data_IF_591194037014
#
_entry.id   IF_591194037014
#
_cell.length_a   1.000
_cell.length_b   1.000
_cell.length_c   1.000
_cell.angle_alpha   90.00
_cell.angle_beta   90.00
_cell.angle_gamma   90.00
#
_symmetry.space_group_name_H-M   'P 1'
#
loop_
_entity.id
_entity.type
_entity.pdbx_description
1 polymer ?
#
# COMPACT_ATOMS: atom_id res chain seq x y z
N UNK A 1 47.79 49.54 -16.46
CA UNK A 1 48.21 50.02 -15.23
C UNK A 1 47.03 50.51 -14.57
N UNK A 2 46.58 49.75 -13.74
CA UNK A 2 45.15 50.20 -12.58
C UNK A 2 43.58 50.00 -12.85
N UNK A 3 43.62 48.95 -12.79
CA UNK A 3 41.60 48.73 -12.41
C UNK A 3 41.47 49.59 -11.30
N UNK A 4 40.26 50.23 -11.60
CA UNK A 4 39.31 50.44 -10.43
C UNK A 4 37.95 50.24 -10.49
N UNK A 5 37.95 48.93 -10.17
CA UNK A 5 36.41 48.35 -10.20
C UNK A 5 35.17 49.56 -8.54
N UNK A 6 33.98 49.61 -9.46
CA UNK A 6 33.00 50.41 -8.71
C UNK A 6 32.13 49.52 -7.90
N UNK A 7 32.09 49.93 -6.90
CA UNK A 7 31.62 48.82 -5.68
C UNK A 7 30.22 48.67 -5.94
N UNK A 8 29.16 48.14 -6.18
CA UNK A 8 27.77 48.18 -6.23
C UNK A 8 27.50 47.93 -4.95
N UNK A 9 26.15 49.46 -4.26
CA UNK A 9 26.03 48.39 -3.00
C UNK A 9 24.80 47.53 -2.55
N UNK A 10 25.32 46.73 -1.53
CA UNK A 10 25.10 45.49 -0.81
C UNK A 10 23.39 45.76 -0.37
N UNK A 11 22.62 44.86 -0.71
CA UNK A 11 21.44 45.31 -0.29
C UNK A 11 20.92 44.94 1.13
N UNK A 12 20.79 46.30 1.66
CA UNK A 12 20.15 45.74 3.48
C UNK A 12 19.11 44.94 3.33
N UNK A 13 18.98 44.21 3.76
CA UNK A 13 17.98 42.49 3.73
C UNK A 13 17.66 43.55 5.35
N UNK A 14 16.73 43.80 5.88
CA UNK A 14 16.11 43.99 7.23
C UNK A 14 15.48 42.30 7.76
N UNK A 15 16.26 41.68 8.43
CA UNK A 15 15.99 40.64 9.44
C UNK A 15 14.95 41.38 9.90
N UNK A 16 13.86 41.40 9.97
CA UNK A 16 12.31 41.20 10.75
C UNK A 16 13.16 40.37 12.07
N UNK A 17 13.38 40.39 12.87
CA UNK A 17 13.29 39.98 14.24
C UNK A 17 11.82 39.39 14.88
N UNK A 18 11.93 37.88 13.92
CA UNK A 18 10.09 37.50 14.66
C UNK A 18 10.33 37.48 16.46
N UNK A 19 10.05 38.58 16.86
CA UNK A 19 9.48 38.17 18.35
C UNK A 19 9.44 36.67 18.96
N UNK A 20 10.20 36.12 19.44
CA UNK A 20 10.44 34.74 20.08
C UNK A 20 9.32 34.26 21.19
N UNK A 21 7.75 34.03 20.93
CA UNK A 21 6.80 33.61 22.15
C UNK A 21 7.42 33.36 23.08
N UNK A 22 6.74 33.87 24.06
CA UNK A 22 7.09 33.28 25.31
C UNK A 22 6.47 32.24 26.11
N UNK A 23 7.00 30.97 26.95
CA UNK A 23 6.76 29.86 27.12
C UNK A 23 5.38 29.62 27.57
N UNK A 24 5.05 30.75 28.11
CA UNK A 24 3.39 30.88 28.40
C UNK A 24 1.91 31.19 27.46
N UNK A 25 2.54 32.01 26.08
CA UNK A 25 2.29 31.95 24.90
C UNK A 25 2.05 30.72 24.21
N UNK A 26 3.47 30.34 24.53
CA UNK A 26 3.68 28.50 23.89
C UNK A 26 2.81 27.23 24.21
N UNK A 27 2.52 27.91 25.60
CA UNK A 27 1.68 26.72 26.12
C UNK A 27 0.52 26.82 25.79
N UNK A 28 -0.34 28.16 25.58
CA UNK A 28 -1.30 28.40 25.29
C UNK A 28 -1.78 28.09 23.70
N UNK A 29 -1.06 28.26 23.36
CA UNK A 29 -0.94 28.13 21.42
C UNK A 29 -1.30 26.42 21.25
N UNK A 30 -0.27 25.44 22.33
CA UNK A 30 -0.42 23.88 22.16
C UNK A 30 -1.61 23.69 22.73
N UNK A 31 -2.45 24.18 23.86
CA UNK A 31 -3.47 23.62 24.25
C UNK A 31 -4.62 24.16 23.46
N UNK A 32 -5.11 25.47 22.74
CA UNK A 32 -5.73 25.23 21.50
C UNK A 32 -5.53 24.41 20.09
N UNK A 33 -4.26 23.83 20.32
CA UNK A 33 -3.96 23.17 19.41
C UNK A 33 -4.19 21.62 19.94
N UNK A 34 -4.41 20.96 20.74
CA UNK A 34 -5.04 20.36 21.52
C UNK A 34 -6.41 19.80 21.68
N UNK A 35 -6.85 20.90 21.92
CA UNK A 35 -8.32 21.11 21.44
C UNK A 35 -9.21 20.61 20.26
N UNK A 36 -7.91 20.66 18.91
CA UNK A 36 -8.36 20.00 17.83
C UNK A 36 -8.05 18.88 17.66
N UNK A 37 -6.88 17.80 18.39
CA UNK A 37 -6.75 17.36 17.62
C UNK A 37 -6.37 16.07 18.03
N UNK A 38 -6.46 16.32 19.57
CA UNK A 38 -6.39 15.51 21.06
C UNK A 38 -7.45 14.38 20.66
N UNK A 39 -6.99 12.54 21.11
CA UNK A 39 -8.24 11.77 21.27
C UNK A 39 -9.61 11.97 22.20
N UNK A 40 -10.50 11.64 21.99
CA UNK A 40 -11.95 12.75 22.69
C UNK A 40 -11.91 12.01 24.24
N UNK A 41 -11.05 11.36 24.11
CA UNK A 41 -10.57 10.37 25.92
C UNK A 41 -9.73 10.78 26.54
N UNK A 42 -8.65 11.35 25.88
CA UNK A 42 -8.08 12.78 26.73
C UNK A 42 -8.46 13.94 27.75
N UNK A 43 -7.81 13.89 28.73
CA UNK A 43 -8.56 14.55 30.14
C UNK A 43 -7.59 15.79 29.85
N UNK A 44 -8.53 17.13 30.12
CA UNK A 44 -7.46 18.39 30.30
C UNK A 44 -6.29 18.52 31.08
N UNK A 45 -6.11 17.85 31.86
CA UNK A 45 -5.13 17.83 32.97
C UNK A 45 -4.07 16.99 32.17
N UNK A 46 -4.24 16.13 31.12
CA UNK A 46 -2.79 15.41 30.74
C UNK A 46 -2.37 16.39 29.50
N UNK A 47 -3.49 16.95 28.40
CA UNK A 47 -3.08 18.11 27.27
C UNK A 47 -2.64 19.39 28.32
N UNK A 48 -2.63 19.80 30.03
CA UNK A 48 -2.08 20.73 30.45
C UNK A 48 -0.55 20.39 30.55
N UNK A 49 -0.81 19.39 31.46
CA UNK A 49 0.74 18.21 31.19
C UNK A 49 1.82 18.19 30.31
N UNK A 50 1.00 18.09 28.68
CA UNK A 50 1.95 17.83 27.69
C UNK A 50 2.39 19.10 27.28
N UNK A 51 1.63 20.10 27.36
CA UNK A 51 1.90 21.93 26.85
C UNK A 51 3.08 22.18 27.59
N UNK A 52 2.56 22.14 28.94
CA UNK A 52 3.53 22.55 29.89
C UNK A 52 5.29 22.36 29.66
N UNK A 53 5.22 20.64 29.37
CA UNK A 53 6.05 20.42 28.75
C UNK A 53 6.83 20.54 27.39
N UNK A 54 6.16 21.03 26.50
CA UNK A 54 6.76 21.23 25.03
C UNK A 54 6.85 22.72 24.94
N UNK A 55 6.00 23.81 25.92
CA UNK A 55 6.71 24.72 25.93
C UNK A 55 8.14 25.38 26.72
N UNK A 56 8.57 24.17 27.90
CA UNK A 56 9.61 24.32 28.08
C UNK A 56 10.92 23.77 27.19
N UNK A 57 10.93 23.11 26.32
CA UNK A 57 11.53 22.62 24.92
C UNK A 57 12.12 24.13 24.84
N UNK A 58 13.40 23.33 24.20
CA UNK A 58 14.20 24.42 23.60
C UNK A 58 13.37 24.41 21.85
N UNK A 59 13.18 25.80 21.18
CA UNK A 59 12.78 25.63 20.11
C UNK A 59 13.95 25.04 19.05
N UNK A 60 15.50 24.79 19.20
CA UNK A 60 16.05 24.23 18.33
C UNK A 60 15.87 22.21 18.58
N UNK A 61 15.38 21.89 19.06
CA UNK A 61 15.13 20.76 19.68
C UNK A 61 13.82 19.92 19.17
N UNK A 62 13.06 21.28 18.31
CA UNK A 62 11.35 20.51 17.76
C UNK A 62 11.70 20.02 16.20
N UNK A 63 11.83 19.05 16.12
CA UNK A 63 11.51 18.32 14.86
C UNK A 63 9.93 18.50 14.49
N UNK A 64 10.21 19.23 12.82
CA UNK A 64 8.81 19.71 12.09
C UNK A 64 7.62 18.84 12.17
N UNK A 65 6.60 18.59 13.31
CA UNK A 65 5.86 17.83 12.63
C UNK A 65 4.62 18.69 11.55
N UNK A 66 4.33 17.13 10.39
CA UNK A 66 3.75 17.60 9.10
C UNK A 66 2.12 17.48 9.78
N UNK A 67 1.95 18.85 9.05
CA UNK A 67 0.60 18.38 9.29
C UNK A 67 -0.67 17.05 8.66
N UNK A 68 0.20 16.67 8.08
CA UNK A 68 -0.29 14.78 7.28
C UNK A 68 -0.41 13.89 8.51
N UNK A 69 -1.59 13.16 8.72
CA UNK A 69 -1.38 12.56 9.40
C UNK A 69 -0.24 10.84 9.13
N UNK A 70 0.59 10.57 9.65
CA UNK A 70 1.39 10.11 10.28
C UNK A 70 1.21 8.63 10.68
N UNK A 71 0.76 7.58 10.25
CA UNK A 71 0.72 6.75 10.79
C UNK A 71 1.88 6.60 12.35
N UNK A 72 1.70 6.61 13.37
CA UNK A 72 2.74 6.60 14.55
C UNK A 72 3.27 5.96 14.51
N UNK A 73 4.88 6.58 14.70
CA UNK A 73 6.51 6.04 14.83
C UNK A 73 5.97 5.20 16.01
N UNK A 74 6.96 4.40 16.35
CA UNK A 74 6.97 3.53 17.96
C UNK A 74 7.02 4.07 19.12
N UNK A 75 6.26 4.65 19.72
CA UNK A 75 5.99 5.17 20.82
C UNK A 75 7.42 4.32 21.90
N UNK A 76 7.94 4.89 22.37
CA UNK A 76 9.04 4.72 23.01
C UNK A 76 8.75 3.20 23.87
N UNK A 77 8.93 2.32 24.02
CA UNK A 77 8.71 1.05 25.18
C UNK A 77 8.67 0.99 26.20
N UNK A 78 7.20 1.29 26.55
CA UNK A 78 6.97 0.68 27.80
C UNK A 78 7.28 -0.39 28.16
N UNK A 79 8.21 -1.08 28.95
CA UNK A 79 8.78 -2.33 29.50
C UNK A 79 7.27 -3.41 30.32
N UNK A 80 6.53 -3.85 29.84
CA UNK A 80 5.20 -4.35 30.73
C UNK A 80 5.99 -5.36 30.95
N UNK A 81 5.42 -6.13 31.79
CA UNK A 81 6.02 -7.63 32.56
C UNK A 81 5.70 -8.74 31.64
N UNK A 82 6.82 -9.80 31.43
CA UNK A 82 7.07 -10.56 30.54
C UNK A 82 5.39 -11.98 31.37
N UNK A 83 4.64 -11.65 30.13
CA UNK A 83 3.39 -12.38 30.43
C UNK A 83 2.14 -12.23 29.30
N UNK A 84 2.64 -11.35 28.38
CA UNK A 84 1.88 -11.30 27.91
C UNK A 84 1.91 -11.57 25.95
N UNK A 85 1.48 -12.19 25.11
CA UNK A 85 1.41 -12.62 23.51
C UNK A 85 1.89 -11.97 23.28
N UNK A 86 2.95 -11.92 22.71
CA UNK A 86 3.42 -10.70 21.41
C UNK A 86 2.38 -9.86 20.75
N UNK A 87 2.00 -9.42 21.09
CA UNK A 87 0.54 -8.50 19.89
C UNK A 87 1.10 -8.27 18.61
N UNK A 88 0.65 -9.17 17.94
CA UNK A 88 0.87 -8.81 16.65
C UNK A 88 0.84 -7.79 16.03
N UNK A 89 1.74 -7.06 15.11
CA UNK A 89 1.84 -5.73 14.71
C UNK A 89 1.22 -5.62 13.49
N UNK A 90 0.63 -6.45 12.90
CA UNK A 90 -0.30 -6.51 11.97
C UNK A 90 -2.22 -6.30 12.32
N UNK A 91 -2.11 -7.69 13.31
CA UNK A 91 -3.33 -7.08 14.16
C UNK A 91 -3.89 -6.30 15.02
N UNK A 92 -2.72 -5.25 15.38
CA UNK A 92 -2.47 -3.65 15.87
C UNK A 92 -3.13 -2.73 15.02
N UNK A 93 -2.22 -2.98 13.57
CA UNK A 93 -2.21 -1.82 12.61
C UNK A 93 -3.93 -2.22 12.07
N UNK A 94 -4.13 -3.49 11.72
CA UNK A 94 -6.04 -3.64 11.09
C UNK A 94 -7.14 -3.18 12.40
N UNK A 95 -6.77 -3.46 13.63
CA UNK A 95 -7.59 -2.92 14.81
C UNK A 95 -7.03 -1.47 14.47
N UNK A 96 -6.30 -0.60 14.31
CA UNK A 96 -6.37 0.71 14.59
C UNK A 96 -6.75 1.40 13.67
N UNK A 97 -6.52 0.83 12.01
CA UNK A 97 -7.67 1.22 11.27
C UNK A 97 -8.75 0.69 11.48
N UNK A 98 -9.52 -0.31 11.93
CA UNK A 98 -11.04 -0.05 12.30
C UNK A 98 -10.88 0.70 13.07
N UNK A 99 -10.25 1.44 14.11
CA UNK A 99 -10.76 2.27 15.01
C UNK A 99 -10.55 3.47 14.59
N UNK A 100 -9.62 4.20 14.03
CA UNK A 100 -10.42 5.65 13.23
C UNK A 100 -10.57 5.72 12.06
N UNK A 101 -11.93 6.52 11.90
CA UNK A 101 -12.60 6.55 10.67
C UNK A 101 -12.31 7.36 9.90
N UNK A 102 -11.08 8.26 10.10
CA UNK A 102 -10.90 9.48 8.97
C UNK A 102 -9.37 8.75 8.29
N UNK A 103 -8.76 7.47 8.67
CA UNK A 103 -7.69 6.40 8.62
C UNK A 103 -7.52 6.32 7.17
N UNK A 104 -7.05 6.21 5.98
CA UNK A 104 -7.05 5.87 4.76
C UNK A 104 -6.11 4.68 5.33
N UNK A 105 -6.33 3.57 5.30
CA UNK A 105 -5.53 2.12 5.60
C UNK A 105 -4.94 1.74 4.46
N UNK A 106 -3.97 0.98 4.45
CA UNK A 106 -3.11 0.46 3.11
C UNK A 106 -3.51 -0.85 3.26
N UNK A 107 -4.47 -1.47 2.31
CA UNK A 107 -5.02 -2.81 1.86
C UNK A 107 -4.11 -3.68 1.61
N UNK A 108 -3.43 -3.47 0.05
CA UNK A 108 -2.30 -3.98 -0.21
C UNK A 108 -0.99 -2.88 -0.64
N UNK A 109 0.29 -3.21 -0.32
CA UNK A 109 1.41 -3.06 -0.38
C UNK A 109 1.08 -1.32 -1.35
N UNK A 110 1.69 -0.48 -1.09
CA UNK A 110 1.66 0.98 -1.99
C UNK A 110 3.00 1.41 -2.14
N UNK A 111 3.01 1.24 -3.91
CA UNK A 111 4.43 1.05 -4.66
C UNK A 111 4.53 2.20 -5.67
N UNK A 112 5.25 2.67 -5.94
CA UNK A 112 5.99 2.98 -7.17
C UNK A 112 7.47 2.84 -7.35
N UNK A 113 7.49 1.99 -9.07
CA UNK A 113 8.80 1.60 -9.45
C UNK A 113 8.45 1.93 -10.69
N UNK A 114 9.73 3.21 -10.90
CA UNK A 114 10.24 4.32 -11.84
C UNK A 114 10.94 3.16 -13.16
N UNK A 115 11.31 1.84 -12.67
CA UNK A 115 12.43 1.29 -13.58
C UNK A 115 11.38 -0.36 -13.61
N UNK A 116 10.56 -0.90 -14.75
CA UNK A 116 10.18 -2.20 -14.69
C UNK A 116 10.82 -2.44 -16.34
N UNK A 117 11.31 -3.48 -16.14
CA UNK A 117 11.85 -4.21 -17.44
C UNK A 117 10.95 -5.52 -17.56
N UNK A 118 10.79 -5.40 -18.47
CA UNK A 118 9.61 -6.62 -19.39
C UNK A 118 10.29 -6.94 -20.74
N UNK A 119 10.92 -8.12 -21.23
CA UNK A 119 12.24 -8.39 -22.03
C UNK A 119 10.96 -8.89 -23.19
N UNK A 120 10.00 -9.13 -23.26
CA UNK A 120 8.62 -9.23 -24.29
C UNK A 120 7.38 -8.50 -23.54
N UNK A 121 7.02 -7.49 -23.94
CA UNK A 121 5.86 -6.60 -23.58
C UNK A 121 4.62 -6.93 -24.25
N UNK A 122 4.03 -7.79 -24.14
CA UNK A 122 2.86 -7.99 -24.91
C UNK A 122 1.70 -6.93 -25.15
N UNK A 123 1.66 -7.01 -26.60
CA UNK A 123 0.90 -5.44 -27.73
C UNK A 123 -0.87 -6.02 -27.15
N UNK A 124 -1.38 -7.14 -26.83
CA UNK A 124 -2.93 -7.73 -27.10
C UNK A 124 -3.66 -6.36 -26.56
N UNK A 125 -3.22 -5.95 -25.67
CA UNK A 125 -3.98 -4.25 -24.70
C UNK A 125 -3.84 -3.08 -26.05
N UNK A 126 -3.50 -3.17 -26.68
CA UNK A 126 -3.15 -2.00 -27.99
C UNK A 126 -3.42 -2.33 -29.34
N UNK A 127 -4.17 -3.46 -29.83
CA UNK A 127 -4.19 -4.06 -31.02
C UNK A 127 -5.57 -4.10 -31.69
N UNK A 128 -6.00 -2.56 -32.39
CA UNK A 128 -7.40 -1.75 -32.72
C UNK A 128 -7.79 -0.52 -32.67
N UNK A 129 -7.10 0.20 -32.80
CA UNK A 129 -7.16 2.05 -32.14
C UNK A 129 -5.81 2.14 -33.06
N UNK A 130 -6.08 2.11 -34.39
CA UNK A 130 -5.12 2.53 -35.27
C UNK A 130 -3.83 1.70 -35.00
N UNK A 131 -3.55 1.05 -34.24
CA UNK A 131 -2.36 0.33 -33.49
C UNK A 131 -1.56 -0.76 -34.34
N UNK A 132 -1.92 -0.78 -35.81
CA UNK A 132 -0.30 -1.13 -36.04
C UNK A 132 1.04 -0.86 -35.76
N UNK A 133 0.72 0.32 -35.26
CA UNK A 133 2.50 0.91 -35.33
C UNK A 133 2.92 1.49 -34.20
N UNK A 134 2.08 0.87 -32.94
CA UNK A 134 3.07 1.12 -31.40
C UNK A 134 3.79 0.02 -30.80
N UNK A 135 4.99 0.54 -31.00
CA UNK A 135 5.70 -0.62 -30.49
C UNK A 135 6.20 0.08 -28.49
N UNK A 136 5.90 -1.06 -28.20
CA UNK A 136 6.01 -1.03 -26.61
C UNK A 136 7.61 -0.84 -26.32
N UNK A 137 7.97 -0.28 -25.49
CA UNK A 137 9.29 -0.25 -24.70
C UNK A 137 9.68 -1.61 -24.10
N UNK A 138 10.74 -2.00 -23.69
CA UNK A 138 10.99 -3.28 -22.79
C UNK A 138 10.72 -2.27 -21.20
N UNK A 139 10.80 -1.29 -21.05
CA UNK A 139 11.33 -0.50 -19.81
C UNK A 139 9.81 0.44 -19.46
N UNK A 140 8.70 -0.12 -18.47
CA UNK A 140 7.93 0.61 -17.80
C UNK A 140 7.71 1.18 -16.75
N UNK A 141 6.77 2.16 -16.23
CA UNK A 141 6.41 2.37 -14.83
C UNK A 141 5.60 1.56 -14.30
N UNK A 142 5.83 0.82 -13.22
CA UNK A 142 4.75 0.35 -12.47
C UNK A 142 4.23 1.08 -11.47
N UNK A 143 2.87 0.94 -10.99
CA UNK A 143 2.45 1.65 -9.43
C UNK A 143 1.63 0.94 -9.26
N UNK A 144 1.28 0.96 -7.90
CA UNK A 144 -0.06 0.58 -6.66
C UNK A 144 -0.35 1.19 -5.58
N UNK A 145 -1.56 1.67 -6.23
CA UNK A 145 -2.07 2.41 -5.14
C UNK A 145 -3.04 1.18 -3.93
N UNK A 146 -3.41 1.35 -3.13
CA UNK A 146 -4.55 0.42 -2.18
C UNK A 146 -4.44 1.08 -1.01
N UNK A 147 -6.15 1.45 -0.88
CA UNK A 147 -6.52 1.52 0.57
C UNK A 147 -7.93 0.98 0.51
N UNK A 148 -8.23 1.00 2.32
CA UNK A 148 -9.53 0.48 2.90
C UNK A 148 -9.58 1.25 4.10
N UNK A 149 -11.28 1.35 3.63
CA UNK A 149 -11.39 2.28 5.36
C UNK A 149 -12.62 1.43 5.62
N UNK A 150 -12.68 1.10 6.54
CA UNK A 150 -13.35 0.43 7.79
C UNK A 150 -15.19 1.39 7.81
N UNK A 151 -16.18 0.76 7.02
CA UNK A 151 -17.54 1.42 7.01
C UNK A 151 -18.23 0.97 7.97
N UNK A 152 -18.16 -0.17 8.23
CA UNK A 152 -18.90 -0.75 9.73
C UNK A 152 -18.33 -1.48 10.17
N UNK A 153 -18.63 -1.56 11.82
CA UNK A 153 -17.99 -2.22 13.02
C UNK A 153 -19.02 -3.06 13.75
N UNK A 154 -18.28 -4.25 14.43
CA UNK A 154 -19.58 -4.74 15.50
C UNK A 154 -20.15 -5.58 14.73
N UNK A 155 -20.34 -5.75 13.82
CA UNK A 155 -21.57 -6.21 12.95
C UNK A 155 -21.60 -8.23 13.28
N UNK A 156 -20.65 -8.90 13.83
CA UNK A 156 -20.66 -10.20 14.21
C UNK A 156 -19.49 -10.12 15.90
N UNK A 157 -19.67 -9.14 16.62
CA UNK A 157 -19.08 -8.77 17.81
C UNK A 157 -18.27 -7.45 17.61
N UNK A 158 -17.49 -7.41 18.96
CA UNK A 158 -16.26 -6.82 18.69
C UNK A 158 -15.03 -6.81 17.96
N UNK A 159 -14.84 -7.94 17.58
CA UNK A 159 -13.99 -8.26 16.69
C UNK A 159 -13.80 -8.28 15.37
N UNK A 160 -15.05 -7.90 14.90
CA UNK A 160 -15.64 -7.80 13.28
C UNK A 160 -15.76 -6.60 12.76
N UNK A 161 -15.51 -6.11 11.60
CA UNK A 161 -16.08 -5.35 10.76
C UNK A 161 -15.63 -5.10 9.41
N UNK A 162 -16.17 -4.51 8.71
CA UNK A 162 -16.40 -4.45 7.43
C UNK A 162 -15.57 -3.23 6.29
N UNK A 163 -15.34 -3.41 5.36
CA UNK A 163 -14.38 -2.03 4.59
C UNK A 163 -14.60 -2.55 3.41
N UNK A 164 -14.85 -0.94 2.86
CA UNK A 164 -14.51 -1.09 1.39
C UNK A 164 -13.27 -0.58 1.40
N UNK A 165 -13.18 -1.55 -0.04
CA UNK A 165 -11.05 -1.28 -0.33
C UNK A 165 -11.10 -1.06 -1.63
N UNK A 166 -10.16 -0.22 -2.33
CA UNK A 166 -9.95 -0.42 -3.28
C UNK A 166 -8.22 -0.17 -3.81
N UNK A 167 -7.91 -1.25 -4.85
CA UNK A 167 -6.74 -1.17 -5.18
C UNK A 167 -6.82 -0.62 -6.77
N UNK A 168 -5.84 0.00 -7.21
CA UNK A 168 -5.42 0.78 -8.62
C UNK A 168 -3.69 -0.11 -8.82
N UNK A 169 -3.71 -0.71 -9.81
CA UNK A 169 -2.61 -1.04 -11.14
C UNK A 169 -2.42 -0.25 -11.54
N UNK A 170 -1.44 0.33 -12.20
CA UNK A 170 -0.97 1.06 -13.15
C UNK A 170 0.93 0.46 -14.40
N UNK A 171 0.50 0.42 -15.60
CA UNK A 171 1.31 0.50 -16.90
C UNK A 171 1.64 1.07 -17.39
N UNK A 172 2.52 1.73 -17.26
CA UNK A 172 2.80 3.03 -17.95
C UNK A 172 4.43 3.21 -18.65
N UNK A 173 3.92 3.48 -20.40
CA UNK A 173 5.07 3.22 -21.36
C UNK A 173 5.20 4.92 -20.81
N UNK A 174 6.09 5.35 -19.82
CA UNK A 174 6.65 6.65 -20.10
C UNK A 174 7.76 7.40 -20.61
N UNK A 175 8.60 6.20 -20.93
CA UNK A 175 9.91 6.32 -21.88
C UNK A 175 9.43 6.42 -22.93
N UNK A 176 8.26 5.63 -23.65
CA UNK A 176 7.77 5.90 -25.27
C UNK A 176 7.34 6.94 -25.82
N UNK A 177 8.17 8.46 -26.16
CA UNK A 177 7.95 8.95 -26.71
C UNK A 177 7.41 8.81 -28.13
N UNK A 178 7.97 8.10 -28.76
CA UNK A 178 7.51 7.83 -29.96
C UNK A 178 6.16 7.81 -29.83
N UNK A 179 5.29 6.93 -28.73
CA UNK A 179 3.85 6.51 -29.15
C UNK A 179 2.89 7.60 -28.11
N UNK A 180 3.87 8.59 -27.37
CA UNK A 180 3.26 9.69 -26.50
C UNK A 180 2.88 9.27 -25.02
N UNK A 181 3.87 8.41 -24.52
CA UNK A 181 3.79 7.87 -23.30
C UNK A 181 2.50 7.52 -22.64
N UNK A 182 2.29 6.30 -23.35
CA UNK A 182 0.39 5.94 -23.39
C UNK A 182 0.43 5.14 -21.87
N UNK A 183 -0.57 5.09 -21.34
CA UNK A 183 -0.51 3.97 -20.57
C UNK A 183 -0.91 2.46 -21.35
N UNK A 184 0.05 1.64 -21.08
CA UNK A 184 -0.63 0.26 -21.67
C UNK A 184 -1.46 -0.10 -20.79
N UNK A 185 -1.89 -0.31 -19.60
CA UNK A 185 -2.80 -1.04 -18.67
C UNK A 185 -3.05 -0.41 -17.33
N UNK A 186 -4.23 -0.14 -16.94
CA UNK A 186 -4.71 0.04 -15.51
C UNK A 186 -6.14 -1.30 -15.43
N UNK A 187 -5.71 -1.73 -14.24
CA UNK A 187 -6.53 -2.59 -13.55
C UNK A 187 -7.14 -1.59 -11.94
N UNK A 188 -8.29 -1.75 -11.88
CA UNK A 188 -9.41 -1.24 -10.85
C UNK A 188 -9.91 -2.42 -9.96
N UNK A 189 -9.96 -2.67 -8.67
CA UNK A 189 -10.48 -3.78 -7.79
C UNK A 189 -10.62 -2.95 -6.61
N UNK A 190 -12.23 -2.50 -7.15
CA UNK A 190 -13.10 -2.51 -5.69
C UNK A 190 -13.48 -3.71 -5.09
N UNK A 191 -13.45 -3.57 -3.37
CA UNK A 191 -13.75 -4.69 -2.83
C UNK A 191 -14.50 -4.43 -1.66
N UNK A 192 -15.38 -5.48 -0.81
CA UNK A 192 -16.35 -5.20 0.11
C UNK A 192 -15.71 -6.57 0.74
N UNK A 193 -15.09 -6.08 2.23
CA UNK A 193 -14.44 -7.23 3.09
C UNK A 193 -15.13 -7.01 4.28
N UNK A 194 -15.60 -8.28 4.75
CA UNK A 194 -15.40 -8.65 6.00
C UNK A 194 -14.07 -9.12 6.94
N UNK A 195 -13.90 -8.44 7.82
CA UNK A 195 -12.76 -9.61 8.73
C UNK A 195 -13.13 -9.58 9.63
N UNK A 196 -12.94 -10.62 10.65
CA UNK A 196 -12.96 -11.10 12.05
C UNK A 196 -11.32 -11.60 11.99
N UNK A 197 -10.88 -10.75 13.52
CA UNK A 197 -10.07 -10.91 14.47
C UNK A 197 -9.93 -12.37 15.03
N UNK A 198 -9.27 -13.01 14.99
CA UNK A 198 -8.94 -14.33 15.73
C UNK A 198 -7.50 -14.12 16.05
N UNK A 199 -7.11 -15.33 17.45
CA UNK A 199 -6.13 -15.41 18.11
C UNK A 199 -5.75 -16.61 18.34
N UNK A 200 -6.30 -17.48 17.56
CA UNK A 200 -6.10 -19.34 17.99
C UNK A 200 -4.96 -19.49 17.16
N UNK A 201 -4.02 -20.68 17.66
CA UNK A 201 -2.72 -21.12 17.04
C UNK A 201 -3.24 -22.71 16.53
N UNK A 202 -2.48 -22.71 15.51
CA UNK A 202 -2.19 -24.29 14.80
C UNK A 202 -0.35 -24.33 14.03
N UNK A 203 -0.27 -25.42 14.93
CA UNK A 203 1.21 -25.42 14.89
C UNK A 203 2.46 -24.49 14.61
N UNK A 204 2.15 -23.79 15.85
CA UNK A 204 3.00 -22.63 16.37
C UNK A 204 2.60 -21.20 15.69
N UNK A 205 1.87 -21.16 14.44
CA UNK A 205 1.19 -20.03 13.80
C UNK A 205 -0.14 -19.54 14.53
N UNK A 206 -0.11 -18.13 14.65
CA UNK A 206 -1.33 -17.17 14.94
C UNK A 206 -1.87 -17.36 13.67
N UNK A 207 -3.48 -18.12 13.74
CA UNK A 207 -4.71 -16.54 12.99
C UNK A 207 -4.71 -15.33 13.49
N UNK A 208 -4.59 -14.20 12.80
CA UNK A 208 -4.53 -13.08 13.06
C UNK A 208 -5.72 -12.72 12.42
N UNK A 209 -6.14 -12.77 11.39
CA UNK A 209 -7.18 -12.55 10.46
C UNK A 209 -7.65 -13.24 9.75
N UNK A 210 -9.10 -13.87 9.29
CA UNK A 210 -9.81 -14.14 7.95
C UNK A 210 -10.81 -13.28 7.79
N UNK A 211 -10.88 -12.94 6.63
CA UNK A 211 -11.58 -12.12 5.38
C UNK A 211 -12.44 -12.84 4.38
N UNK A 212 -14.18 -12.34 4.41
CA UNK A 212 -14.80 -13.24 3.36
C UNK A 212 -15.02 -11.67 2.55
N UNK A 213 -14.89 -11.80 1.13
CA UNK A 213 -15.11 -10.75 0.43
C UNK A 213 -15.55 -11.04 -1.00
N UNK A 214 -16.69 -9.79 -1.40
CA UNK A 214 -17.04 -9.43 -3.06
C UNK A 214 -15.81 -8.84 -3.28
N UNK A 215 -15.54 -9.43 -4.73
CA UNK A 215 -14.48 -8.51 -5.21
C UNK A 215 -14.98 -8.33 -6.82
N UNK A 216 -14.82 -6.95 -7.33
CA UNK A 216 -14.70 -7.12 -8.36
C UNK A 216 -13.44 -6.36 -9.22
N UNK A 217 -12.54 -6.98 -10.13
CA UNK A 217 -11.55 -6.62 -11.33
C UNK A 217 -11.35 -6.29 -12.84
N UNK A 218 -11.33 -5.08 -12.72
CA UNK A 218 -11.39 -4.88 -14.26
C UNK A 218 -10.06 -3.86 -14.88
N UNK A 219 -10.01 -3.34 -16.23
CA UNK A 219 -8.86 -2.54 -16.82
C UNK A 219 -9.69 -2.02 -17.35
N UNK A 220 -10.79 -1.43 -16.78
CA UNK A 220 -11.93 -0.14 -17.68
C UNK A 220 -11.95 0.04 -19.33
N UNK A 221 -11.38 -0.53 -19.81
CA UNK A 221 -11.58 -0.85 -21.28
C UNK A 221 -12.77 -1.48 -21.56
N UNK A 222 -12.77 -1.16 -23.38
CA UNK A 222 -14.17 -1.67 -24.10
C UNK A 222 -13.55 -1.85 -25.20
N UNK A 223 -14.48 -3.47 -25.80
CA UNK A 223 -14.57 -3.85 -26.62
C UNK A 223 -13.28 -5.22 -26.36
N UNK A 224 -12.17 -5.23 -27.38
CA UNK A 224 -11.56 -6.51 -27.38
C UNK A 224 -10.70 -6.52 -26.52
N UNK A 225 -10.50 -5.39 -25.87
CA UNK A 225 -9.60 -4.37 -24.61
C UNK A 225 -9.97 -4.73 -23.57
N UNK A 226 -11.38 -5.52 -23.68
CA UNK A 226 -12.05 -5.16 -21.95
C UNK A 226 -11.39 -6.56 -21.34
N UNK A 227 -11.40 -6.50 -19.85
CA UNK A 227 -10.91 -7.24 -19.57
C UNK A 227 -12.23 -7.17 -17.44
N UNK A 228 -12.48 -8.27 -17.81
CA UNK A 228 -13.25 -8.02 -16.11
C UNK A 228 -13.23 -9.39 -15.81
N UNK A 229 -13.72 -9.61 -14.56
CA UNK A 229 -14.17 -10.78 -13.74
C UNK A 229 -14.46 -10.53 -12.46
N UNK A 230 -15.40 -11.05 -11.74
CA UNK A 230 -16.21 -10.92 -10.38
C UNK A 230 -15.45 -12.20 -9.46
N UNK A 231 -15.04 -12.11 -7.97
CA UNK A 231 -15.23 -12.76 -6.93
C UNK A 231 -15.65 -12.70 -6.05
N UNK A 232 -15.94 -13.93 -4.75
CA UNK A 232 -15.57 -14.11 -3.73
C UNK A 232 -15.05 -14.76 -3.16
N UNK A 233 -14.22 -14.38 -2.35
CA UNK A 233 -13.13 -15.41 -1.54
C UNK A 233 -12.89 -14.99 -0.35
N UNK A 234 -12.08 -15.67 0.26
CA UNK A 234 -12.12 -16.22 1.68
C UNK A 234 -10.38 -15.89 1.75
N UNK A 235 -9.85 -15.02 3.32
CA UNK A 235 -8.56 -15.17 3.09
C UNK A 235 -8.07 -15.05 4.80
N UNK A 236 -7.38 -16.06 5.03
CA UNK A 236 -6.62 -16.77 5.92
C UNK A 236 -5.44 -16.20 6.44
N UNK A 237 -5.08 -15.63 7.30
CA UNK A 237 -3.39 -14.84 7.66
C UNK A 237 -3.51 -15.21 9.05
N UNK A 238 -2.14 -15.81 8.44
CA UNK A 238 -1.22 -16.26 9.53
C UNK A 238 0.17 -15.94 10.15
N UNK A 239 0.40 -16.14 11.22
CA UNK A 239 1.92 -15.28 11.74
C UNK A 239 2.92 -15.72 12.62
N UNK A 240 3.60 -16.20 12.25
CA UNK A 240 4.74 -16.75 13.53
C UNK A 240 5.59 -16.18 13.57
N UNK A 241 6.09 -15.10 14.88
CA UNK A 241 7.32 -14.30 15.19
C UNK A 241 7.58 -13.44 13.56
N UNK A 242 8.37 -13.19 13.43
CA UNK A 242 8.39 -12.12 11.63
C UNK A 242 7.91 -12.57 10.89
N UNK A 243 7.30 -13.97 10.70
CA UNK A 243 7.28 -14.47 9.63
C UNK A 243 5.36 -14.87 9.27
N UNK A 244 5.43 -14.65 8.15
CA UNK A 244 3.61 -14.86 7.90
C UNK A 244 3.46 -15.56 6.74
N UNK A 245 1.81 -16.22 6.86
CA UNK A 245 1.52 -17.08 5.57
C UNK A 245 0.80 -16.60 5.60
N UNK A 246 -0.44 -16.69 4.08
CA UNK A 246 -2.04 -16.14 3.58
C UNK A 246 -1.94 -17.58 2.64
N UNK A 247 -3.56 -18.11 2.74
CA UNK A 247 -4.35 -18.69 1.77
C UNK A 247 -5.34 -17.92 1.23
N UNK A 248 -5.62 -17.69 0.10
CA UNK A 248 -6.71 -16.73 -0.20
C UNK A 248 -7.30 -17.28 -1.08
N UNK A 249 -7.78 -18.45 -1.59
CA UNK A 249 -9.23 -19.14 -2.68
C UNK A 249 -10.23 -18.36 -2.72
N UNK A 250 -10.63 -18.36 -4.06
CA UNK A 250 -11.61 -17.38 -4.62
C UNK A 250 -12.53 -18.61 -5.43
N UNK A 251 -13.76 -18.07 -5.74
CA UNK A 251 -14.65 -18.80 -6.52
C UNK A 251 -15.24 -17.11 -7.13
N UNK A 252 -14.93 -17.64 -8.62
CA UNK A 252 -15.49 -16.84 -9.94
C UNK A 252 -16.63 -16.69 -10.10
N UNK A 253 -17.35 -15.70 -9.60
CA UNK A 253 -18.77 -15.28 -10.11
C UNK A 253 -18.91 -15.73 -11.77
N UNK A 254 -19.77 -16.94 -12.39
CA UNK A 254 -20.34 -16.67 -13.30
C UNK A 254 -21.22 -15.86 -14.30
N UNK A 255 -20.45 -15.53 -15.25
CA UNK A 255 -20.56 -14.18 -16.12
C UNK A 255 -21.50 -14.85 -17.43
N UNK A 256 -22.77 -13.70 -18.28
CA UNK A 256 -23.22 -14.76 -19.55
C UNK A 256 -21.87 -14.51 -20.27
N UNK A 257 -21.87 -16.05 -20.96
CA UNK A 257 -20.91 -16.36 -22.01
C UNK A 257 -20.52 -15.40 -23.25
N UNK A 258 -21.79 -14.77 -23.38
CA UNK A 258 -21.70 -14.00 -24.25
C UNK A 258 -21.40 -12.42 -23.89
N UNK A 259 -21.18 -11.86 -22.93
CA UNK A 259 -20.29 -10.75 -21.81
C UNK A 259 -19.11 -10.96 -21.56
N UNK A 260 -18.60 -12.25 -21.46
CA UNK A 260 -17.86 -12.42 -20.52
C UNK A 260 -16.48 -12.26 -21.41
N UNK A 261 -15.55 -11.20 -20.77
CA UNK A 261 -14.67 -11.07 -21.67
C UNK A 261 -13.10 -11.65 -21.62
N UNK A 262 -13.53 -12.72 -20.79
CA UNK A 262 -12.53 -13.68 -20.74
C UNK A 262 -12.60 -15.44 -19.90
N UNK A 263 -13.34 -15.55 -20.66
CA UNK A 263 -14.09 -17.15 -20.13
C UNK A 263 -13.28 -17.62 -19.65
N UNK A 264 -11.62 -18.16 -20.07
CA UNK A 264 -10.70 -18.98 -19.66
C UNK A 264 -9.90 -18.60 -18.31
N UNK A 265 -10.22 -17.30 -17.60
CA UNK A 265 -9.01 -16.81 -16.51
C UNK A 265 -8.98 -17.91 -15.96
N UNK A 266 -9.61 -18.27 -15.33
CA UNK A 266 -8.89 -19.03 -14.18
C UNK A 266 -8.07 -19.95 -14.64
N UNK A 267 -7.95 -20.56 -16.11
CA UNK A 267 -7.34 -21.58 -16.83
C UNK A 267 -6.26 -21.16 -16.28
N UNK A 268 -5.73 -19.85 -16.19
CA UNK A 268 -4.45 -19.48 -16.10
C UNK A 268 -3.96 -18.98 -14.36
N UNK A 269 -5.08 -18.42 -13.76
CA UNK A 269 -5.55 -17.22 -12.58
C UNK A 269 -5.22 -18.80 -11.21
N UNK A 270 -6.09 -19.73 -11.33
CA UNK A 270 -6.18 -20.82 -10.98
C UNK A 270 -7.53 -20.36 -10.09
N UNK A 271 -7.51 -21.36 -8.72
CA UNK A 271 -8.43 -20.61 -8.02
C UNK A 271 -8.55 -19.91 -6.41
N UNK A 272 -7.13 -19.95 -6.15
CA UNK A 272 -6.38 -19.29 -5.15
C UNK A 272 -5.08 -18.90 -5.51
N UNK A 273 -4.58 -18.02 -4.10
CA UNK A 273 -3.32 -17.07 -4.06
C UNK A 273 -2.62 -18.32 -2.90
N UNK A 274 -1.45 -18.11 -2.60
CA UNK A 274 -0.81 -18.24 -1.47
C UNK A 274 0.34 -17.19 -1.95
N UNK A 275 0.58 -16.63 -0.30
CA UNK A 275 1.61 -15.52 -0.04
C UNK A 275 2.80 -16.22 1.15
N UNK A 276 3.32 -15.68 1.44
CA UNK A 276 4.10 -15.79 2.59
C UNK A 276 5.82 -15.35 2.47
N UNK A 277 6.26 -14.64 4.13
CA UNK A 277 7.62 -14.23 3.47
C UNK A 277 7.77 -14.12 5.57
N UNK A 278 8.93 -13.06 5.35
CA UNK A 278 9.94 -12.45 6.22
C UNK A 278 9.30 -10.87 5.88
N UNK A 279 8.77 -10.13 7.49
CA UNK A 279 8.95 -9.10 7.67
C UNK A 279 9.65 -8.44 8.73
N UNK A 280 10.47 -8.32 9.18
CA UNK A 280 11.47 -7.51 9.79
C UNK A 280 11.71 -6.30 10.18
N UNK A 281 12.55 -5.80 10.93
CA UNK A 281 12.48 -4.21 11.16
C UNK A 281 12.47 -3.47 9.87
N UNK A 282 13.72 -4.07 9.34
CA UNK A 282 14.98 -3.34 8.13
C UNK A 282 14.42 -4.04 7.04
N UNK A 283 14.28 -5.40 6.83
CA UNK A 283 14.08 -6.26 5.69
C UNK A 283 12.61 -6.75 5.81
N UNK A 284 11.93 -6.90 4.54
CA UNK A 284 10.79 -7.63 4.49
C UNK A 284 11.21 -8.43 2.89
N UNK A 285 10.75 -9.48 2.95
CA UNK A 285 10.56 -10.35 1.56
C UNK A 285 8.96 -11.13 1.22
N UNK A 286 8.82 -11.13 0.57
CA UNK A 286 7.44 -11.51 -0.11
C UNK A 286 7.56 -12.53 -1.27
N UNK A 287 7.10 -13.45 -0.91
CA UNK A 287 6.40 -14.18 -1.93
C UNK A 287 5.06 -14.50 -2.09
N UNK A 288 4.75 -14.77 -3.72
CA UNK A 288 3.35 -14.90 -4.18
C UNK A 288 3.53 -16.14 -4.83
N UNK A 289 2.47 -17.28 -4.30
CA UNK A 289 2.11 -18.20 -5.82
C UNK A 289 0.85 -18.41 -6.18
N UNK A 290 0.72 -18.29 -7.28
CA UNK A 290 -0.45 -18.73 -7.80
C UNK A 290 -0.34 -20.42 -8.81
N UNK A 291 -1.09 -21.13 -8.28
CA UNK A 291 -1.38 -22.11 -9.62
C UNK A 291 -2.80 -23.03 -10.09
N UNK A 292 -2.94 -23.02 -11.45
CA UNK A 292 -4.27 -23.54 -11.69
C UNK A 292 -4.73 -24.69 -11.53
N UNK A 293 -3.93 -25.77 -11.00
CA UNK A 293 -4.25 -27.09 -10.37
C UNK A 293 -4.93 -28.02 -11.59
N UNK A 294 -4.54 -27.52 -13.05
CA UNK A 294 -4.77 -28.22 -14.28
C UNK A 294 -3.95 -29.45 -14.63
N UNK A 295 -3.81 -30.33 -15.26
CA UNK A 295 -2.92 -30.80 -16.02
C UNK A 295 -2.06 -29.86 -17.07
N UNK A 296 -2.29 -29.22 -17.21
CA UNK A 296 -1.88 -27.80 -18.25
C UNK A 296 -1.36 -26.81 -17.28
N UNK A 297 -0.71 -27.30 -16.34
CA UNK A 297 0.02 -26.37 -15.36
C UNK A 297 0.73 -24.95 -15.75
N UNK A 298 -0.27 -24.12 -15.10
CA UNK A 298 0.12 -22.45 -15.83
C UNK A 298 0.19 -21.73 -13.63
N UNK A 299 0.37 -20.45 -13.93
CA UNK A 299 0.63 -19.97 -12.61
C UNK A 299 1.47 -19.14 -12.71
N UNK A 300 2.14 -18.45 -11.37
CA UNK A 300 2.77 -16.89 -11.06
C UNK A 300 3.65 -17.17 -10.24
N UNK A 301 4.47 -16.57 -9.97
CA UNK A 301 5.51 -16.43 -8.85
C UNK A 301 6.10 -15.03 -8.63
N UNK A 302 5.62 -14.28 -7.62
CA UNK A 302 6.05 -13.11 -7.59
C UNK A 302 6.85 -12.64 -6.16
N UNK A 303 8.19 -12.19 -6.52
CA UNK A 303 9.24 -11.94 -5.11
C UNK A 303 9.18 -10.52 -4.83
N UNK A 304 9.59 -9.95 -3.77
CA UNK A 304 9.21 -8.61 -3.44
C UNK A 304 9.75 -8.41 -2.20
N UNK A 305 11.28 -7.57 -2.28
CA UNK A 305 11.94 -6.93 -1.40
C UNK A 305 11.99 -5.96 -0.97
N UNK A 306 12.03 -5.33 0.13
CA UNK A 306 11.43 -4.41 1.17
C UNK A 306 12.89 -4.11 1.41
N UNK A 307 13.55 -2.61 1.44
CA UNK A 307 14.66 -2.14 2.19
C UNK A 307 14.75 -1.05 3.16
N UNK A 308 15.72 -0.61 3.68
CA UNK A 308 16.03 0.95 3.93
C UNK A 308 16.48 1.61 3.39
N UNK A 309 16.42 2.94 2.56
CA UNK A 309 16.77 4.12 2.42
C UNK A 309 16.51 5.63 2.86
N UNK A 310 15.73 5.21 3.80
CA UNK A 310 15.24 6.35 4.39
C UNK A 310 14.54 6.32 5.67
N UNK A 311 13.99 7.15 6.32
CA UNK A 311 12.96 7.27 7.75
C UNK A 311 11.78 7.41 6.64
N UNK A 312 11.16 7.63 6.02
CA UNK A 312 9.75 7.93 5.35
C UNK A 312 9.82 6.60 4.25
N UNK A 313 10.61 5.84 3.50
CA UNK A 313 10.03 5.73 2.37
C UNK A 313 11.25 4.37 2.46
N UNK A 314 10.67 3.33 1.43
CA UNK A 314 11.27 1.64 1.51
C UNK A 314 12.09 1.61 0.33
N UNK A 315 12.81 1.14 0.05
CA UNK A 315 13.46 0.75 -1.55
C UNK A 315 12.71 -0.45 -1.76
N UNK A 316 12.43 -0.80 -2.99
CA UNK A 316 11.20 -2.18 -3.17
C UNK A 316 12.02 -2.35 -4.49
N UNK A 317 11.95 -3.82 -3.95
CA UNK A 317 12.52 -4.49 -5.56
C UNK A 317 11.10 -5.55 -6.05
N UNK A 318 10.68 -5.89 -7.29
CA UNK A 318 9.54 -6.69 -7.64
C UNK A 318 10.36 -7.28 -8.53
N UNK A 319 9.79 -9.05 -8.61
CA UNK A 319 9.97 -9.69 -9.53
C UNK A 319 8.63 -10.48 -10.18
N UNK A 320 8.41 -10.20 -10.95
CA UNK A 320 7.41 -11.43 -11.52
C UNK A 320 7.71 -12.22 -12.30
N UNK A 321 6.96 -13.57 -12.26
CA UNK A 321 7.35 -14.52 -13.79
C UNK A 321 5.58 -15.43 -13.85
N UNK A 322 5.29 -15.78 -14.88
CA UNK A 322 4.19 -16.52 -14.85
C UNK A 322 2.70 -15.45 -15.93
N UNK A 323 2.21 -15.81 -14.96
CA UNK A 323 0.49 -15.30 -15.93
C UNK A 323 -0.22 -14.47 -15.13
N UNK A 324 -0.81 -13.23 -15.58
CA UNK A 324 -1.57 -12.46 -15.30
C UNK A 324 -1.00 -11.58 -13.98
N UNK A 325 -0.02 -10.42 -14.73
CA UNK A 325 0.63 -9.39 -13.70
C UNK A 325 -0.62 -8.75 -13.90
N UNK A 326 -1.23 -8.82 -15.13
CA UNK A 326 -2.05 -7.61 -15.17
C UNK A 326 -3.20 -8.55 -16.10
N UNK A 327 -4.13 -7.73 -16.02
CA UNK A 327 -5.92 -8.27 -16.92
C UNK A 327 -5.53 -8.53 -18.29
N UNK A 328 -4.81 -7.29 -19.04
CA UNK A 328 -4.74 -7.63 -20.38
C UNK A 328 -3.52 -9.18 -20.22
N UNK A 329 -2.45 -9.01 -19.66
CA UNK A 329 -1.65 -10.05 -19.86
C UNK A 329 -1.90 -11.35 -19.16
N UNK A 330 -3.83 -11.53 -18.76
CA UNK A 330 -3.98 -12.54 -18.02
C UNK A 330 -3.33 -14.17 -18.49
N UNK A 331 -3.51 -14.60 -20.05
CA UNK A 331 -3.37 -15.22 -20.65
C UNK A 331 -2.18 -15.21 -21.42
N UNK A 332 -1.31 -14.47 -21.12
CA UNK A 332 0.43 -14.36 -21.43
C UNK A 332 1.28 -14.70 -20.23
N UNK A 333 2.16 -15.60 -20.67
CA UNK A 333 3.78 -14.95 -19.54
C UNK A 333 4.49 -13.99 -19.53
N UNK A 334 4.71 -13.22 -18.84
CA UNK A 334 4.81 -12.25 -18.60
C UNK A 334 6.48 -12.45 -17.30
N UNK A 335 7.35 -11.73 -17.76
CA UNK A 335 8.50 -11.86 -16.73
C UNK A 335 9.11 -10.29 -16.41
N UNK A 336 9.27 -9.32 -15.40
CA UNK A 336 9.65 -8.59 -14.50
C UNK A 336 10.25 -8.41 -13.52
N UNK A 337 10.87 -7.13 -13.65
CA UNK A 337 11.64 -7.15 -12.73
C UNK A 337 12.15 -5.77 -12.94
N UNK A 338 11.34 -4.98 -11.15
CA UNK A 338 11.13 -3.81 -11.62
C UNK A 338 11.64 -3.17 -9.91
N UNK A 339 12.28 -1.74 -9.85
CA UNK A 339 13.01 -1.44 -8.65
C UNK A 339 12.35 0.04 -8.31
N UNK A 340 11.99 0.55 -7.20
CA UNK A 340 11.67 1.94 -6.79
C UNK A 340 11.49 1.66 -5.65
N UNK A 341 10.03 2.30 -5.21
CA UNK A 341 9.74 2.90 -3.53
C UNK A 341 8.54 2.37 -3.23
N UNK A 342 8.61 2.00 -1.64
CA UNK A 342 7.24 1.01 -1.01
C UNK A 342 6.93 2.28 -0.29
N UNK A 343 5.84 2.92 -0.35
CA UNK A 343 4.98 3.75 0.73
C UNK A 343 4.17 2.97 2.06
N UNK A 344 3.72 2.02 1.37
CA UNK A 344 3.20 1.11 2.78
C UNK A 344 3.37 -0.30 2.25
N UNK A 345 3.34 -1.41 3.15
CA UNK A 345 3.39 -2.66 3.26
C UNK A 345 1.93 -3.49 3.02
N UNK A 346 0.95 -2.70 3.17
CA UNK A 346 -0.31 -3.46 3.29
C UNK A 346 -0.08 -4.13 4.67
N UNK A 347 -1.52 -4.57 5.10
CA UNK A 347 -2.00 -5.82 6.76
C UNK A 347 -1.47 -6.85 6.20
#
# INVERSE_FOLDING_TARGET
MGLAWAQEPEPQGAAEEEEALTPQEREEVCLSEQLLVAPADTTLEEMRLFCSEEARRDPSEREPRPIFATVSGPEPEQVLPAGEPSVSERAQAIRDAANNPFTLASHKPNYLLPAVYNPSPDRAGLEGREAETIQLDPVEIQFQFSVQVPVWRGFLGQASFMSLAYTNRSFWQAYNSDDSSPFRETNHEPELIMTWLNDWQLLGFRNVANQLAVNHQSNGRSGDFSRSWNRIYAHFIFERDSYFLSFKPWYRIPEDPEEDDNPDIEAYLGHFELRGGYRGPTHSVTMMLRNNLRSDIRGAVELNWGFPIGNRVRGYVKYFNGYGESLIDYDETVQTLGVGIELAQGF
#
